data_IF_790109742814
#
_entry.id   IF_790109742814
#
_cell.length_a   1.000
_cell.length_b   1.000
_cell.length_c   1.000
_cell.angle_alpha   90.00
_cell.angle_beta   90.00
_cell.angle_gamma   90.00
#
_symmetry.space_group_name_H-M   'P 1'
#
loop_
_entity.id
_entity.type
_entity.pdbx_description
1 polymer ?
#
# COMPACT_ATOMS: atom_id res chain seq x y z
N UNK A 1 13.34 -15.67 -14.27
CA UNK A 1 11.74 -15.88 -13.79
C UNK A 1 11.88 -15.80 -12.51
N UNK A 2 10.44 -14.67 -12.19
CA UNK A 2 10.51 -13.95 -11.14
C UNK A 2 10.80 -12.50 -11.01
N UNK A 3 9.52 -11.43 -10.58
CA UNK A 3 9.60 -10.35 -10.76
C UNK A 3 9.26 -9.94 -8.89
N UNK A 4 10.49 -9.75 -8.83
CA UNK A 4 9.93 -8.78 -7.04
C UNK A 4 9.96 -7.85 -7.30
N UNK A 5 8.82 -6.95 -6.46
CA UNK A 5 8.19 -5.75 -6.27
C UNK A 5 8.20 -5.94 -4.85
N UNK A 6 9.74 -4.95 -4.09
CA UNK A 6 9.70 -4.39 -3.06
C UNK A 6 8.85 -3.12 -2.82
N UNK A 7 7.67 -3.05 -2.08
CA UNK A 7 7.22 -1.77 -1.46
C UNK A 7 7.56 -1.31 -0.15
N UNK A 8 8.10 -0.53 -0.24
CA UNK A 8 8.13 0.26 1.32
C UNK A 8 6.69 1.22 1.40
N UNK A 9 5.76 1.32 2.07
CA UNK A 9 5.62 2.27 3.05
C UNK A 9 5.43 2.75 4.06
N UNK A 10 5.31 3.94 4.38
CA UNK A 10 5.23 4.36 5.17
C UNK A 10 5.00 6.00 5.84
N UNK A 11 5.50 6.68 6.70
CA UNK A 11 5.70 8.45 7.46
C UNK A 11 4.83 8.11 8.45
N UNK A 12 5.13 9.39 8.64
CA UNK A 12 4.19 9.81 10.24
C UNK A 12 2.62 9.64 10.04
N UNK A 13 2.24 8.89 11.32
CA UNK A 13 0.92 8.94 11.66
C UNK A 13 0.98 9.88 13.08
N UNK A 14 -0.17 10.86 12.87
CA UNK A 14 -0.59 10.91 14.37
C UNK A 14 -2.29 11.06 14.62
N UNK A 15 -2.85 10.21 15.66
CA UNK A 15 -4.24 10.22 15.84
C UNK A 15 -4.48 10.95 17.37
N UNK A 16 -5.89 11.65 16.81
CA UNK A 16 -6.02 12.53 18.66
C UNK A 16 -5.97 11.42 19.53
N UNK A 17 -5.88 11.86 20.93
CA UNK A 17 -6.72 10.60 21.60
C UNK A 17 -8.11 10.97 21.95
N UNK A 18 -8.61 10.75 21.06
CA UNK A 18 -10.41 10.32 21.38
C UNK A 18 -10.57 8.87 20.96
N UNK A 19 -11.87 8.34 21.87
CA UNK A 19 -12.67 7.30 21.57
C UNK A 19 -12.89 6.88 20.04
N UNK A 20 -13.47 7.81 19.43
CA UNK A 20 -13.97 8.16 17.82
C UNK A 20 -12.77 8.01 16.39
N UNK A 21 -11.75 8.72 17.35
CA UNK A 21 -10.62 8.75 16.49
C UNK A 21 -9.79 7.48 15.84
N UNK A 22 -9.54 7.16 14.58
CA UNK A 22 -8.51 6.18 13.96
C UNK A 22 -7.99 6.48 12.77
N UNK A 23 -6.78 6.39 12.51
CA UNK A 23 -6.17 6.00 11.24
C UNK A 23 -6.30 4.48 10.81
N UNK A 24 -6.23 4.96 9.57
CA UNK A 24 -5.75 3.69 8.23
C UNK A 24 -5.05 3.88 7.40
N UNK A 25 -3.97 3.25 7.24
CA UNK A 25 -3.08 2.93 5.59
C UNK A 25 -3.66 1.68 5.44
N UNK A 26 -3.40 1.52 4.20
CA UNK A 26 -4.19 0.36 3.14
C UNK A 26 -3.11 1.03 1.70
N UNK A 27 -2.37 -0.60 1.23
CA UNK A 27 -2.00 -0.37 0.09
C UNK A 27 -2.30 -1.83 -0.52
N UNK A 28 -3.32 -2.05 -1.80
CA UNK A 28 -3.37 -2.56 -2.69
C UNK A 28 -2.66 -3.12 -3.94
N UNK A 29 -2.16 -4.12 -4.13
CA UNK A 29 -1.45 -4.48 -5.31
C UNK A 29 -2.23 -5.15 -6.84
N UNK A 30 -1.71 -4.74 -7.31
CA UNK A 30 -2.35 -5.36 -8.58
C UNK A 30 -1.11 -6.02 -9.59
N UNK A 31 -1.06 -7.47 -10.32
CA UNK A 31 -0.57 -7.99 -10.81
C UNK A 31 -0.84 -8.06 -12.37
N UNK A 32 -0.55 -7.06 -13.49
CA UNK A 32 -1.48 -8.18 -14.78
C UNK A 32 -2.63 -7.61 -14.55
N UNK A 33 -3.27 -6.74 -13.58
CA UNK A 33 -4.53 -6.58 -13.52
C UNK A 33 -5.45 -7.09 -12.89
N UNK A 34 -4.84 -8.34 -12.22
CA UNK A 34 -5.09 -9.33 -10.96
C UNK A 34 -5.32 -8.63 -9.82
N UNK A 35 -5.62 -8.66 -8.47
CA UNK A 35 -5.77 -7.99 -7.69
C UNK A 35 -5.04 -9.44 -7.10
N UNK A 36 -3.75 -8.68 -5.86
CA UNK A 36 -3.20 -9.30 -4.94
C UNK A 36 -3.04 -9.38 -3.88
N UNK A 37 -1.95 -9.31 -3.05
CA UNK A 37 -2.00 -9.01 -1.38
C UNK A 37 -2.47 -7.56 -1.25
N UNK A 38 -3.08 -7.66 0.02
CA UNK A 38 -3.38 -6.32 0.83
C UNK A 38 -2.57 -6.09 1.98
N UNK A 39 -1.80 -4.55 2.17
CA UNK A 39 -1.43 -4.36 3.39
C UNK A 39 -2.69 -3.29 3.83
N UNK A 40 -2.67 -3.82 5.22
CA UNK A 40 -3.68 -2.90 6.29
C UNK A 40 -2.54 -2.92 7.70
N UNK A 41 -2.43 -1.02 7.78
CA UNK A 41 -1.97 -1.03 9.31
C UNK A 41 -3.69 0.25 9.90
N UNK A 42 -4.01 -0.28 10.45
CA UNK A 42 -5.29 0.67 11.92
C UNK A 42 -3.85 1.27 12.82
N UNK A 43 -4.57 2.74 12.96
CA UNK A 43 -3.60 3.48 14.02
C UNK A 43 -4.51 3.45 15.16
N UNK A 44 -4.26 3.25 16.54
CA UNK A 44 -5.23 3.65 17.43
C UNK A 44 -5.68 5.24 17.99
N UNK A 45 -6.12 5.38 18.78
CA UNK A 45 -6.37 6.65 19.55
C UNK A 45 -4.86 7.21 20.35
N UNK A 46 -4.65 8.17 19.99
CA UNK A 46 -3.25 8.81 20.75
C UNK A 46 -1.89 8.04 20.27
N UNK A 47 -1.95 7.61 18.81
CA UNK A 47 -0.79 6.66 18.36
C UNK A 47 0.24 8.38 17.64
N UNK A 48 1.22 8.80 18.04
CA UNK A 48 2.14 9.39 17.51
C UNK A 48 3.46 9.19 17.20
N UNK A 49 3.50 8.07 15.92
CA UNK A 49 4.86 7.94 15.91
C UNK A 49 5.12 7.53 14.31
N UNK A 50 6.51 7.80 13.71
CA UNK A 50 6.78 7.00 12.55
C UNK A 50 6.10 5.82 12.37
N UNK A 51 5.79 5.37 11.09
CA UNK A 51 5.47 3.75 10.87
C UNK A 51 5.71 3.62 9.32
N UNK A 52 6.42 2.19 9.06
CA UNK A 52 6.38 1.65 7.84
C UNK A 52 6.72 -0.04 8.08
N UNK A 53 5.98 0.46 6.47
CA UNK A 53 5.90 -1.44 5.93
C UNK A 53 6.30 -1.57 4.97
N UNK A 54 7.60 -2.74 5.02
CA UNK A 54 7.96 -3.29 3.49
C UNK A 54 7.63 -4.73 3.25
N UNK A 55 7.02 -4.70 1.83
CA UNK A 55 6.34 -5.88 1.37
C UNK A 55 7.57 -6.64 0.16
N UNK A 56 7.78 -7.56 0.25
CA UNK A 56 8.32 -8.23 -0.82
C UNK A 56 7.20 -8.86 -1.40
N UNK A 57 6.79 -8.67 -2.73
CA UNK A 57 6.17 -9.97 -3.71
C UNK A 57 6.53 -10.52 -4.52
N UNK A 58 6.19 -11.91 -5.31
CA UNK A 58 6.90 -12.51 -5.67
C UNK A 58 6.12 -12.81 -7.13
N UNK A 59 6.25 -12.08 -8.32
CA UNK A 59 5.16 -12.95 -9.63
C UNK A 59 6.13 -13.14 -10.43
N UNK A 60 5.41 -14.96 -10.81
CA UNK A 60 6.05 -15.39 -11.76
C UNK A 60 5.64 -15.03 -12.83
N UNK A 61 5.93 -14.41 -14.21
CA UNK A 61 6.00 -14.41 -15.51
C UNK A 61 6.34 -15.01 -16.67
N UNK A 62 5.74 -15.35 -17.84
CA UNK A 62 7.03 -15.97 -18.56
C UNK A 62 7.69 -15.25 -19.68
N UNK A 63 8.34 -15.45 -20.05
CA UNK A 63 9.83 -15.10 -20.87
C UNK A 63 9.11 -14.11 -21.74
N UNK A 64 9.37 -12.85 -22.31
CA UNK A 64 9.21 -12.35 -22.81
C UNK A 64 7.71 -11.79 -22.93
N UNK A 65 7.15 -12.09 -21.60
CA UNK A 65 5.81 -11.42 -20.96
C UNK A 65 6.25 -9.94 -20.51
N UNK A 66 5.76 -8.75 -20.81
CA UNK A 66 5.23 -7.31 -19.90
C UNK A 66 4.44 -7.71 -18.91
N UNK A 67 4.85 -7.28 -17.39
CA UNK A 67 3.71 -7.26 -16.62
C UNK A 67 3.24 -5.89 -16.11
N UNK A 68 2.28 -5.39 -16.30
CA UNK A 68 1.65 -4.47 -15.35
C UNK A 68 1.54 -4.43 -14.06
N UNK A 69 2.53 -4.15 -12.87
CA UNK A 69 2.63 -3.71 -11.84
C UNK A 69 1.63 -2.29 -11.34
N UNK A 70 0.55 -2.40 -10.69
CA UNK A 70 -0.31 -0.86 -9.93
C UNK A 70 -0.29 -1.64 -8.11
N UNK A 71 0.31 -0.41 -7.73
CA UNK A 71 -0.39 -0.29 -6.74
C UNK A 71 -1.32 0.93 -5.79
N UNK A 72 -2.01 0.61 -5.16
CA UNK A 72 -3.34 1.53 -5.53
C UNK A 72 -2.86 2.05 -3.07
N UNK A 73 -2.57 3.03 -2.93
CA UNK A 73 -2.89 3.16 -1.61
C UNK A 73 -3.33 4.09 -1.35
N UNK A 74 -4.27 4.69 -0.13
CA UNK A 74 -4.90 4.84 0.76
C UNK A 74 -4.70 5.47 2.40
N UNK A 75 -5.08 6.56 2.99
CA UNK A 75 -5.02 6.60 4.31
C UNK A 75 -5.88 7.60 4.13
N UNK A 76 -6.99 7.06 5.36
CA UNK A 76 -7.99 7.32 6.02
C UNK A 76 -8.15 7.43 7.19
N UNK A 77 -8.16 8.92 7.88
CA UNK A 77 -8.15 9.35 9.10
C UNK A 77 -9.71 9.36 9.61
N UNK A 78 -10.12 8.90 10.74
CA UNK A 78 -11.79 9.39 10.98
C UNK A 78 -11.68 10.39 12.33
N UNK A 79 -12.03 11.11 12.39
CA UNK A 79 -12.22 11.51 14.02
C UNK A 79 -13.66 11.49 14.20
N UNK A 80 -13.91 13.04 15.42
CA UNK A 80 -15.15 12.91 15.77
C UNK A 80 -15.78 13.80 14.85
N UNK A 81 -15.25 14.64 14.13
CA UNK A 81 -15.39 16.10 13.32
C UNK A 81 -15.76 15.30 11.79
N UNK A 82 -15.30 14.37 11.72
CA UNK A 82 -15.49 13.53 9.95
C UNK A 82 -14.04 13.28 10.33
N UNK A 83 -14.63 12.30 8.52
CA UNK A 83 -13.61 11.52 7.89
C UNK A 83 -12.83 12.14 6.87
N UNK A 84 -11.48 12.31 6.77
CA UNK A 84 -10.73 12.26 5.76
C UNK A 84 -9.88 11.40 5.15
N UNK A 85 -9.75 11.25 3.79
CA UNK A 85 -9.63 9.87 2.79
C UNK A 85 -8.44 11.23 2.14
N UNK A 86 -7.17 10.66 2.13
CA UNK A 86 -5.63 10.82 1.06
C UNK A 86 -5.85 9.63 -0.06
N UNK A 87 -5.98 9.75 -0.88
CA UNK A 87 -5.42 8.31 -1.99
C UNK A 87 -4.31 8.54 -3.12
N UNK A 88 -3.75 7.83 -3.06
CA UNK A 88 -2.71 7.76 -4.15
C UNK A 88 -2.34 6.44 -4.64
N UNK A 89 -1.88 6.77 -6.42
CA UNK A 89 -2.04 5.57 -7.08
C UNK A 89 -0.56 5.55 -8.02
N UNK A 90 0.15 4.57 -7.32
CA UNK A 90 1.62 4.41 -8.57
C UNK A 90 1.29 3.26 -9.28
N UNK A 91 1.41 3.02 -10.41
CA UNK A 91 1.77 2.19 -11.45
C UNK A 91 3.30 2.06 -12.43
N UNK A 92 3.42 0.89 -12.56
CA UNK A 92 4.78 0.92 -13.09
C UNK A 92 4.66 -0.52 -14.25
N UNK A 93 4.92 -0.21 -15.00
CA UNK A 93 5.06 -1.57 -16.23
C UNK A 93 6.93 -1.91 -16.47
N UNK A 94 6.59 -2.95 -16.17
CA UNK A 94 8.20 -4.21 -16.08
C UNK A 94 8.00 -4.63 -17.53
N UNK A 95 8.57 -4.24 -18.54
CA UNK A 95 9.37 -5.00 -19.75
C UNK A 95 10.46 -5.53 -19.22
N UNK A 96 10.60 -6.47 -19.97
CA UNK A 96 11.92 -7.49 -20.20
C UNK A 96 11.83 -8.56 -18.28
N UNK A 97 11.32 -9.10 -18.31
CA UNK A 97 12.03 -10.34 -17.30
C UNK A 97 12.94 -11.45 -18.31
N UNK A 98 14.43 -10.33 -18.14
CA UNK A 98 15.14 -11.19 -19.40
C UNK A 98 15.43 -13.04 -18.78
N UNK A 99 15.30 -13.52 -19.93
CA UNK A 99 15.51 -14.64 -20.14
C UNK A 99 17.49 -15.42 -20.45
#
# INVERSE_FOLDING_TARGET
RVAVSGLYIGGKAKVPNDAHAYGEARAEYFFAGSLGPVMERTFEPGFDSDWGSTEEHWVRTECGAGTNFRVSSSVQARTAQGTGVALQTMSFEFFDVEC
#
